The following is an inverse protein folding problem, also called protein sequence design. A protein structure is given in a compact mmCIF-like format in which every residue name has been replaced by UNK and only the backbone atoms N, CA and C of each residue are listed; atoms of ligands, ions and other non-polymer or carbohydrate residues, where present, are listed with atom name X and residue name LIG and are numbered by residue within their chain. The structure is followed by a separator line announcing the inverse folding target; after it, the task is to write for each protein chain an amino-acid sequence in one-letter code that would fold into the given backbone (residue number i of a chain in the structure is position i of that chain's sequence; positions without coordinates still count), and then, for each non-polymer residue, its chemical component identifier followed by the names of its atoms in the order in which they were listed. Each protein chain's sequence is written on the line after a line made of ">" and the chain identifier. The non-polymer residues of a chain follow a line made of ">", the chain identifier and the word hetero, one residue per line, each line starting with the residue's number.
data_IF_914187647251
#
_entry.id   IF_914187647251
#
_cell.length_a   1.000
_cell.length_b   1.000
_cell.length_c   1.000
_cell.angle_alpha   90.00
_cell.angle_beta   90.00
_cell.angle_gamma   90.00
#
_symmetry.space_group_name_H-M   'P 1'
#
loop_
_entity.id
_entity.type
_entity.pdbx_description
1 polymer ?
#
# COMPACT_ATOMS: atom_id res chain seq x y z
N UNK A 1 1.94 -3.04 -9.76
CA UNK A 1 2.59 -2.73 -8.25
C UNK A 1 2.17 -3.69 -7.22
N UNK A 2 3.50 -4.33 -6.83
CA UNK A 2 3.27 -5.94 -5.62
C UNK A 2 3.48 -5.90 -4.15
N UNK A 3 2.36 -5.85 -3.28
CA UNK A 3 2.71 -6.10 -1.86
C UNK A 3 3.14 -7.12 -1.19
N UNK A 4 4.36 -6.98 -0.56
CA UNK A 4 4.92 -8.73 -0.10
C UNK A 4 5.25 -8.03 1.59
N UNK A 5 4.85 -9.48 2.08
CA UNK A 5 4.97 -9.28 3.69
C UNK A 5 6.16 -10.30 3.97
N UNK A 6 7.31 -9.76 4.51
CA UNK A 6 8.14 -11.07 4.43
C UNK A 6 8.43 -11.84 3.56
N UNK A 7 9.01 -10.64 2.40
CA UNK A 7 9.20 -11.50 1.22
C UNK A 7 7.91 -12.52 0.22
N UNK A 8 6.69 -12.21 0.65
CA UNK A 8 5.92 -13.35 0.37
C UNK A 8 4.63 -12.44 -0.31
N UNK A 9 4.49 -12.21 -1.59
CA UNK A 9 3.37 -11.91 -2.27
C UNK A 9 1.93 -12.05 -1.61
N UNK A 10 1.38 -10.88 -1.53
CA UNK A 10 0.05 -10.42 -0.57
C UNK A 10 -0.72 -10.02 -2.12
N UNK A 11 -0.83 -9.89 -2.98
CA UNK A 11 -1.39 -9.16 -3.74
C UNK A 11 -0.68 -8.05 -4.73
N UNK A 12 -0.65 -8.47 -5.96
CA UNK A 12 -0.38 -7.26 -7.17
C UNK A 12 -1.44 -6.79 -7.86
N UNK A 13 -1.29 -5.20 -7.89
CA UNK A 13 -2.54 -4.39 -8.07
C UNK A 13 -1.95 -4.23 -9.56
N UNK A 14 -2.92 -4.00 -10.66
CA UNK A 14 -3.04 -4.30 -12.30
C UNK A 14 -2.73 -3.03 -12.67
N UNK A 15 -2.64 -2.06 -12.82
CA UNK A 15 -2.68 -0.50 -12.89
C UNK A 15 -2.58 -0.34 -14.08
N UNK A 16 -2.91 -1.21 -15.22
CA UNK A 16 -3.58 -1.26 -16.33
C UNK A 16 -4.93 -1.00 -16.44
N UNK A 17 -5.58 -1.45 -15.34
CA UNK A 17 -7.17 -1.58 -15.41
C UNK A 17 -7.95 0.08 -15.02
N UNK A 18 -8.51 0.38 -15.91
CA UNK A 18 -9.41 1.86 -15.50
C UNK A 18 -10.01 2.16 -14.31
N UNK A 19 -10.06 3.28 -13.50
CA UNK A 19 -10.75 2.98 -12.35
C UNK A 19 -12.35 3.74 -12.86
N UNK A 20 -13.04 3.33 -12.27
CA UNK A 20 -14.34 3.57 -12.35
C UNK A 20 -14.82 4.62 -11.53
N UNK A 21 -15.73 5.74 -12.12
CA UNK A 21 -15.94 7.25 -11.78
C UNK A 21 -16.50 6.93 -9.96
N UNK A 22 -16.90 5.86 -9.98
CA UNK A 22 -17.52 5.41 -8.51
C UNK A 22 -16.21 5.49 -7.41
N UNK A 23 -14.78 4.51 -7.98
CA UNK A 23 -13.95 4.70 -7.49
C UNK A 23 -13.02 5.91 -7.15
N UNK A 24 -12.97 6.57 -8.45
CA UNK A 24 -12.22 7.59 -8.29
C UNK A 24 -12.93 8.82 -7.45
N UNK A 25 -14.22 8.81 -7.05
CA UNK A 25 -15.09 9.61 -5.77
C UNK A 25 -14.55 9.26 -4.86
N UNK A 26 -14.55 7.86 -4.28
CA UNK A 26 -14.13 7.32 -3.29
C UNK A 26 -12.87 8.16 -2.65
N UNK A 27 -11.85 7.87 -3.62
CA UNK A 27 -10.37 8.24 -3.48
C UNK A 27 -10.13 9.78 -2.86
N UNK A 28 -11.34 10.90 -3.86
CA UNK A 28 -11.23 11.85 -3.26
C UNK A 28 -11.54 12.02 -2.26
N UNK A 29 -12.97 11.41 -1.73
CA UNK A 29 -13.41 11.14 -0.46
C UNK A 29 -12.16 10.74 0.70
N UNK A 30 -11.39 9.73 0.09
CA UNK A 30 -10.38 9.57 1.28
C UNK A 30 -9.23 10.74 1.74
N UNK A 31 -9.25 11.28 0.73
CA UNK A 31 -8.19 12.69 0.54
C UNK A 31 -8.84 13.78 1.76
N UNK A 32 -10.39 13.96 1.38
CA UNK A 32 -10.56 14.87 2.29
C UNK A 32 -10.89 14.44 3.45
N UNK A 33 -11.29 13.37 3.82
CA UNK A 33 -11.42 12.74 5.66
C UNK A 33 -10.01 12.68 6.04
N UNK A 34 -8.62 12.06 5.27
CA UNK A 34 -7.35 12.57 5.89
C UNK A 34 -7.14 14.00 6.01
N UNK A 35 -7.40 14.88 5.70
CA UNK A 35 -7.25 15.84 5.76
C UNK A 35 -8.28 16.46 6.76
N UNK A 36 -8.80 16.26 7.47
CA UNK A 36 -9.74 16.34 8.52
C UNK A 36 -8.73 16.03 9.88
N UNK A 37 -7.40 15.48 9.16
CA UNK A 37 -6.34 14.69 10.85
C UNK A 37 -6.55 13.29 10.49
N UNK A 38 -5.63 12.87 10.55
CA UNK A 38 -4.67 11.08 11.14
C UNK A 38 -4.10 11.22 12.10
N UNK A 39 -3.96 9.88 12.78
CA UNK A 39 -3.45 9.77 13.84
C UNK A 39 -2.22 8.55 13.03
N UNK A 40 -0.83 9.30 13.50
CA UNK A 40 0.10 8.08 12.90
C UNK A 40 1.07 8.52 14.41
N UNK A 41 0.77 6.94 14.69
CA UNK A 41 1.88 6.78 16.16
C UNK A 41 1.90 7.67 17.60
N UNK A 42 0.26 7.68 17.67
CA UNK A 42 -0.06 8.38 18.91
C UNK A 42 -0.10 9.76 18.64
N UNK A 43 0.19 10.16 17.60
CA UNK A 43 0.54 11.68 17.03
C UNK A 43 -1.09 12.64 16.27
N UNK A 44 -1.97 13.53 16.26
CA UNK A 44 -2.68 13.26 15.23
C UNK A 44 -2.38 14.46 14.27
N UNK A 45 -2.13 14.29 13.50
CA UNK A 45 -1.92 15.22 11.87
C UNK A 45 -2.88 16.14 11.26
N UNK A 46 -3.19 17.68 11.25
CA UNK A 46 -4.09 17.99 10.59
C UNK A 46 -3.52 18.51 9.20
N UNK A 47 -3.98 18.42 8.22
CA UNK A 47 -3.66 18.52 6.56
C UNK A 47 -2.42 17.83 6.46
N UNK A 48 -2.79 16.77 6.76
CA UNK A 48 -1.24 15.72 6.11
C UNK A 48 -0.95 16.23 4.79
N UNK A 49 0.74 15.57 4.70
CA UNK A 49 1.20 15.93 3.39
C UNK A 49 0.95 14.67 2.86
N UNK A 50 1.29 14.19 1.18
CA UNK A 50 0.76 12.93 0.86
C UNK A 50 1.45 11.85 1.63
N UNK A 51 2.91 12.12 1.54
CA UNK A 51 3.95 10.81 2.55
C UNK A 51 3.31 10.60 3.62
N UNK A 52 2.82 11.56 4.50
CA UNK A 52 2.00 10.74 5.98
C UNK A 52 0.82 10.45 5.15
N UNK A 53 0.17 10.51 4.11
CA UNK A 53 -1.31 9.99 3.74
C UNK A 53 -1.30 8.34 3.34
N UNK A 54 0.15 8.71 2.56
CA UNK A 54 0.76 7.28 2.13
C UNK A 54 0.79 6.05 3.28
N UNK A 55 1.46 6.66 4.38
CA UNK A 55 2.32 5.92 5.83
C UNK A 55 0.75 5.41 6.37
N UNK A 56 -0.08 6.21 6.41
CA UNK A 56 -1.57 5.98 6.95
C UNK A 56 -2.30 4.98 6.36
N UNK A 57 -2.04 5.20 5.07
CA UNK A 57 -3.01 4.31 4.34
C UNK A 57 -2.34 2.53 4.15
N UNK A 58 -0.93 2.77 4.15
CA UNK A 58 -0.56 1.53 3.88
C UNK A 58 -0.18 0.83 5.53
N UNK A 59 -0.25 1.25 6.21
CA UNK A 59 -0.51 0.82 8.12
C UNK A 59 -1.92 0.41 8.06
N UNK A 60 -3.07 0.67 7.72
CA UNK A 60 -4.29 0.40 7.31
C UNK A 60 -4.49 -0.93 6.39
N UNK A 61 -3.79 -0.83 5.48
CA UNK A 61 -4.32 -1.69 4.07
C UNK A 61 -3.16 -3.39 5.03
N UNK A 62 -2.26 -3.44 5.42
CA UNK A 62 -2.17 -3.68 6.55
C UNK A 62 -2.53 -4.60 7.54
N UNK A 63 -3.42 -3.73 8.24
CA UNK A 63 -4.41 -4.66 9.08
C UNK A 63 -5.44 -4.94 8.22
N UNK A 64 -6.03 -4.67 7.34
CA UNK A 64 -7.18 -4.83 6.22
C UNK A 64 -6.43 -6.68 5.55
N UNK A 65 -5.28 -6.44 5.30
CA UNK A 65 -4.74 -8.02 4.77
C UNK A 65 -4.26 -9.08 5.91
N UNK A 66 -4.25 -8.61 6.92
CA UNK A 66 -4.18 -9.65 8.28
C UNK A 66 -5.63 -9.66 8.54
N UNK A 67 -6.49 -8.96 8.28
CA UNK A 67 -8.03 -9.50 8.90
C UNK A 67 -8.89 -10.30 7.67
N UNK A 68 -8.30 -10.59 6.64
CA UNK A 68 -8.71 -11.15 5.71
C UNK A 68 -10.23 -9.89 4.80
N UNK A 69 -10.11 -8.58 4.87
CA UNK A 69 -10.95 -7.84 4.07
C UNK A 69 -10.14 -7.29 3.16
N UNK A 70 -10.72 -8.21 1.91
CA UNK A 70 -10.28 -8.23 0.56
C UNK A 70 -10.70 -6.80 0.05
N UNK A 71 -11.68 -6.07 0.00
CA UNK A 71 -12.67 -5.08 0.02
C UNK A 71 -11.53 -3.71 0.31
N UNK A 72 -11.40 -3.99 1.48
CA UNK A 72 -10.46 -2.84 2.02
C UNK A 72 -9.20 -2.91 1.48
N UNK A 73 -9.01 -4.50 1.53
CA UNK A 73 -7.38 -3.94 1.34
C UNK A 73 -7.56 -3.45 -0.47
N UNK A 74 -8.20 -3.81 -1.00
CA UNK A 74 -8.46 -3.59 -2.57
C UNK A 74 -8.67 -2.08 -2.80
N UNK A 75 -9.01 -1.39 -2.17
CA UNK A 75 -9.25 -0.19 -2.02
C UNK A 75 -8.12 0.76 -1.58
N UNK A 76 -7.87 0.40 -0.61
CA UNK A 76 -6.38 1.14 0.26
C UNK A 76 -5.40 0.77 -1.04
N UNK A 77 -5.15 0.01 -1.44
CA UNK A 77 -3.98 -0.43 -2.80
C UNK A 77 -4.21 0.75 -3.58
N UNK A 78 -5.78 0.50 -4.36
CA UNK A 78 -5.93 1.36 -5.27
C UNK A 78 -5.48 3.05 -5.29
N UNK A 79 -5.82 2.98 -3.50
CA UNK A 79 -5.30 4.60 -3.26
C UNK A 79 -3.66 5.03 -3.39
N UNK A 80 -2.95 3.91 -3.01
CA UNK A 80 -1.54 4.07 -3.15
C UNK A 80 -1.12 3.80 -4.61
N UNK A 81 -1.57 2.95 -5.45
CA UNK A 81 -1.12 2.81 -6.19
C UNK A 81 -1.47 4.44 -7.40
N UNK A 82 -2.85 4.58 -7.39
CA UNK A 82 -2.82 5.80 -8.27
C UNK A 82 -1.95 7.17 -7.44
N UNK A 83 -2.18 7.26 -6.07
CA UNK A 83 -1.17 8.55 -5.45
C UNK A 83 0.48 8.25 -6.05
N UNK A 84 1.33 7.45 -5.91
CA UNK A 84 2.08 6.77 -6.49
C UNK A 84 2.46 6.25 -7.50
N UNK A 85 2.31 6.80 -8.93
CA UNK A 85 2.42 6.04 -10.01
C UNK A 85 3.27 5.23 -10.46
N UNK A 86 4.38 5.66 -9.96
CA UNK A 86 6.04 5.04 -10.16
C UNK A 86 6.27 4.14 -9.01
N UNK A 87 5.66 4.25 -8.32
CA UNK A 87 5.65 2.87 -7.06
C UNK A 87 5.62 1.23 -7.39
N UNK A 88 6.75 0.55 -7.46
CA UNK A 88 6.69 -0.63 -8.13
C UNK A 88 6.17 -1.93 -7.03
N UNK A 89 7.10 -1.73 -5.78
CA UNK A 89 6.56 -2.76 -4.81
C UNK A 89 6.23 -1.75 -3.23
N UNK A 90 5.70 -2.60 -2.34
CA UNK A 90 5.29 -2.54 -1.09
C UNK A 90 6.25 -3.65 -0.36
N UNK A 91 7.51 -3.22 0.19
CA UNK A 91 8.10 -4.31 0.82
C UNK A 91 7.98 -4.62 2.32
N UNK A 92 7.01 -5.05 3.03
CA UNK A 92 7.26 -5.09 4.28
C UNK A 92 7.50 -6.03 5.35
N UNK A 93 8.71 -5.55 6.03
CA UNK A 93 8.84 -6.76 7.26
C UNK A 93 8.48 -6.68 8.62
N UNK A 94 7.42 -7.36 8.81
CA UNK A 94 6.50 -7.96 9.72
C UNK A 94 7.54 -8.81 10.79
N UNK A 95 8.29 -7.99 12.01
CA UNK A 95 8.62 -8.93 13.34
C UNK A 95 7.84 -8.59 14.23
N UNK A 96 7.86 -9.22 15.24
CA UNK A 96 7.23 -9.30 16.49
C UNK A 96 7.41 -7.79 16.97
N UNK A 97 8.44 -7.21 17.87
CA UNK A 97 8.78 -5.70 17.85
C UNK A 97 8.81 -4.64 16.95
N UNK A 98 8.89 -4.61 15.68
CA UNK A 98 8.81 -3.54 14.92
C UNK A 98 8.41 -4.11 13.42
N UNK A 99 7.97 -3.08 12.40
CA UNK A 99 7.15 -3.49 11.27
C UNK A 99 8.06 -1.95 10.85
N UNK A 100 8.52 -2.53 9.08
CA UNK A 100 8.94 -1.59 8.00
C UNK A 100 8.99 -1.76 7.05
N UNK A 101 8.36 -0.43 6.30
CA UNK A 101 8.05 -0.51 5.10
C UNK A 101 8.92 -0.05 4.30
N UNK A 102 8.95 -0.74 3.27
CA UNK A 102 10.07 -0.48 2.42
C UNK A 102 9.33 0.03 0.65
N UNK A 103 9.01 1.12 0.67
CA UNK A 103 8.53 1.57 -0.89
C UNK A 103 9.77 1.72 -2.10
N UNK A 104 9.57 0.60 -3.29
CA UNK A 104 10.51 0.14 -4.31
C UNK A 104 9.83 0.70 -5.95
N UNK A 105 10.72 2.08 -5.87
CA UNK A 105 10.08 2.60 -7.23
C UNK A 105 11.01 2.45 -8.21
N UNK A 106 12.48 1.63 -8.25
CA UNK A 106 13.12 0.88 -9.11
C UNK A 106 13.41 -0.46 -9.46
N UNK A 107 12.33 -0.89 -8.96
CA UNK A 107 12.55 -2.80 -9.54
C UNK A 107 11.13 -3.22 -9.42
N UNK A 108 10.78 -4.01 -10.43
CA UNK A 108 9.34 -4.69 -10.31
C UNK A 108 9.22 -5.55 -9.86
N UNK A 109 8.82 -6.30 -9.17
CA UNK A 109 8.41 -7.42 -8.78
C UNK A 109 8.24 -8.82 -9.30
N UNK A 110 9.24 -9.61 -10.14
CA UNK A 110 9.03 -11.04 -10.95
C UNK A 110 8.64 -11.41 -10.55
N UNK A 111 7.48 -12.07 -9.55
CA UNK A 111 7.05 -13.13 -9.06
C UNK A 111 8.07 -14.41 -8.32
N UNK A 112 7.56 -15.37 -8.03
CA UNK A 112 7.99 -16.06 -6.85
C UNK A 112 9.24 -17.07 -7.64
N UNK A 113 8.63 -17.22 -8.34
CA UNK A 113 9.63 -18.23 -9.39
C UNK A 113 10.85 -17.85 -9.40
N UNK A 114 10.93 -16.78 -9.60
CA UNK A 114 12.37 -16.28 -10.01
C UNK A 114 13.33 -16.76 -9.05
N UNK A 115 13.44 -18.12 -8.17
CA UNK A 115 14.54 -18.25 -7.34
C UNK A 115 15.23 -19.05 -7.84
N UNK A 116 15.62 -18.94 -8.37
CA UNK A 116 16.82 -19.47 -8.61
C UNK A 116 17.52 -19.11 -8.74
N UNK A 117 16.99 -19.59 -8.71
CA UNK A 117 17.86 -19.83 -8.55
C UNK A 117 19.19 -19.49 -8.47
N UNK A 118 18.97 -19.74 -8.00
CA UNK A 118 19.74 -19.34 -8.25
C UNK A 118 20.88 -19.88 -8.59
N UNK A 119 21.00 -20.36 -8.32
CA UNK A 119 21.65 -19.81 -7.96
C UNK A 119 22.54 -19.92 -8.19
N UNK A 120 22.71 -19.81 -8.15
CA UNK A 120 23.51 -18.99 -8.20
C UNK A 120 23.45 -19.52 -8.02
#
# INVERSE_FOLDING_TARGET
>A
MAVLINGIAQLEYDRDKALTDYQLTYLGKMDEKMDEGIDIDGEVIESPELNQKIQFVTANMLSAIKSDNEGMTSALCTYIATRLPDLKQIKVTDKEDEMTIDMVFDEQYKGQTSVSFTKH
#
